data_IF_067834384033
#
_entry.id   IF_067834384033
#
_cell.length_a   1.000
_cell.length_b   1.000
_cell.length_c   1.000
_cell.angle_alpha   90.00
_cell.angle_beta   90.00
_cell.angle_gamma   90.00
#
_symmetry.space_group_name_H-M   'P 1'
#
loop_
_entity.id
_entity.type
_entity.pdbx_description
1 polymer ?
#
# COMPACT_ATOMS: atom_id res chain seq x y z
N UNK A 1 -23.97 -13.47 -15.80
CA UNK A 1 -24.96 -13.24 -16.15
C UNK A 1 -25.49 -11.94 -14.52
N UNK A 2 -25.83 -11.02 -14.93
CA UNK A 2 -26.22 -9.70 -13.71
C UNK A 2 -27.81 -9.63 -13.69
N UNK A 3 -28.32 -10.49 -13.96
CA UNK A 3 -30.28 -10.19 -14.03
C UNK A 3 -30.43 -10.80 -12.50
N UNK A 4 -30.87 -9.80 -11.73
CA UNK A 4 -31.37 -9.50 -10.36
C UNK A 4 -30.62 -8.53 -9.59
N UNK A 5 -29.41 -8.01 -9.85
CA UNK A 5 -29.12 -6.94 -8.84
C UNK A 5 -30.21 -5.77 -8.76
N UNK A 6 -30.54 -5.41 -7.34
CA UNK A 6 -30.80 -4.23 -7.07
C UNK A 6 -29.82 -3.53 -6.25
N UNK A 7 -30.14 -1.64 -6.57
CA UNK A 7 -29.40 -0.53 -5.94
C UNK A 7 -29.14 -1.16 -4.79
N UNK A 8 -29.86 -1.55 -3.84
CA UNK A 8 -29.50 -2.02 -2.07
C UNK A 8 -28.74 -3.02 -2.15
N UNK A 9 -28.60 -4.17 -3.30
CA UNK A 9 -27.34 -5.27 -3.26
C UNK A 9 -26.42 -4.53 -3.37
N UNK A 10 -25.93 -3.69 -4.26
CA UNK A 10 -24.96 -3.26 -4.86
C UNK A 10 -24.24 -1.96 -3.66
N UNK A 11 -25.23 -1.42 -2.93
CA UNK A 11 -25.22 -0.74 -1.48
C UNK A 11 -24.87 -1.79 -0.40
N UNK A 12 -25.22 -2.75 0.08
CA UNK A 12 -24.89 -3.44 0.77
C UNK A 12 -23.28 -4.67 0.40
N UNK A 13 -23.03 -4.37 -0.89
CA UNK A 13 -21.60 -5.05 -1.12
C UNK A 13 -20.67 -3.97 -0.97
N UNK A 14 -20.93 -2.69 -1.25
CA UNK A 14 -20.03 -1.48 -1.30
C UNK A 14 -20.26 -1.69 0.18
N UNK A 15 -20.79 -1.31 1.21
CA UNK A 15 -21.02 -1.17 2.54
C UNK A 15 -19.75 -2.31 3.13
N UNK A 16 -19.99 -3.56 2.56
CA UNK A 16 -19.44 -5.02 3.21
C UNK A 16 -17.91 -4.59 3.08
N UNK A 17 -17.58 -3.69 2.13
CA UNK A 17 -15.95 -3.61 1.23
C UNK A 17 -15.43 -1.85 2.10
N UNK A 18 -15.83 -1.23 2.80
CA UNK A 18 -16.01 -0.55 2.90
C UNK A 18 -15.72 0.97 2.22
N UNK A 19 -16.36 0.90 0.62
CA UNK A 19 -16.16 1.67 -0.27
C UNK A 19 -17.03 2.42 -0.03
N UNK A 20 -16.57 4.11 -0.38
CA UNK A 20 -17.40 4.97 -0.98
C UNK A 20 -18.16 5.13 -2.08
N UNK A 21 -19.04 6.31 -2.67
CA UNK A 21 -19.48 6.41 -3.72
C UNK A 21 -18.04 6.75 -4.41
N UNK A 22 -17.37 7.75 -3.65
CA UNK A 22 -15.79 8.45 -4.55
C UNK A 22 -15.14 7.27 -4.58
N UNK A 23 -15.00 6.54 -4.22
CA UNK A 23 -13.78 5.13 -4.35
C UNK A 23 -14.36 4.77 -5.50
N UNK A 24 -15.94 4.01 -5.95
CA UNK A 24 -16.53 3.68 -6.65
C UNK A 24 -16.40 4.47 -8.15
N UNK A 25 -16.55 5.69 -7.53
CA UNK A 25 -16.67 6.76 -8.90
C UNK A 25 -15.04 6.53 -9.61
N UNK A 26 -14.02 6.99 -8.70
CA UNK A 26 -12.27 7.15 -9.42
C UNK A 26 -12.24 5.31 -9.91
N UNK A 27 -12.92 4.28 -9.13
CA UNK A 27 -12.22 2.58 -10.13
C UNK A 27 -13.30 2.83 -11.24
N UNK A 28 -14.38 3.11 -11.55
CA UNK A 28 -15.42 2.73 -12.38
C UNK A 28 -15.05 4.17 -13.76
N UNK A 29 -14.70 5.13 -13.33
CA UNK A 29 -14.73 6.13 -14.28
C UNK A 29 -16.07 6.86 -14.24
N UNK A 30 -17.00 6.41 -13.78
CA UNK A 30 -18.62 6.96 -13.48
C UNK A 30 -18.64 8.22 -12.78
N UNK A 31 -19.43 8.97 -13.10
CA UNK A 31 -19.64 10.29 -12.33
C UNK A 31 -20.73 9.45 -11.02
N UNK A 32 -20.17 10.14 -9.42
CA UNK A 32 -21.01 9.64 -8.17
C UNK A 32 -22.51 10.40 -8.16
N UNK A 33 -22.87 11.38 -9.06
CA UNK A 33 -24.03 11.47 -9.27
C UNK A 33 -25.00 9.72 -9.54
N UNK A 34 -24.31 9.56 -10.82
CA UNK A 34 -24.70 8.04 -11.71
C UNK A 34 -24.53 7.04 -10.58
N UNK A 35 -23.31 7.02 -9.60
CA UNK A 35 -23.51 5.68 -8.71
C UNK A 35 -24.54 6.24 -7.93
N UNK A 36 -24.95 7.52 -7.42
CA UNK A 36 -25.54 7.82 -6.13
C UNK A 36 -27.47 7.09 -6.72
N UNK A 37 -27.65 7.58 -7.71
CA UNK A 37 -28.95 6.88 -8.56
C UNK A 37 -29.16 5.44 -9.01
N UNK A 38 -27.78 4.84 -8.95
CA UNK A 38 -27.98 3.36 -9.12
C UNK A 38 -28.47 2.45 -7.58
N UNK A 39 -27.24 3.10 -6.80
CA UNK A 39 -27.37 2.74 -5.64
C UNK A 39 -28.96 3.21 -4.79
N UNK A 40 -29.95 4.32 -5.28
CA UNK A 40 -31.39 4.54 -4.39
C UNK A 40 -32.13 4.42 -5.50
N UNK A 41 -32.21 3.33 -6.56
CA UNK A 41 -33.10 2.87 -7.28
C UNK A 41 -33.38 1.33 -6.86
N UNK A 42 -34.76 1.75 -5.81
CA UNK A 42 -35.49 0.35 -5.57
C UNK A 42 -36.08 -0.44 -6.76
N UNK A 43 -35.16 -1.11 -7.22
CA UNK A 43 -36.15 -2.02 -8.55
C UNK A 43 -35.35 -2.30 -9.89
N UNK A 44 -36.28 -2.38 -10.65
CA UNK A 44 -35.86 -2.28 -12.42
C UNK A 44 -34.73 -1.07 -12.51
N UNK A 45 -33.44 -1.20 -12.70
CA UNK A 45 -31.92 -0.28 -12.67
C UNK A 45 -32.66 0.17 -14.07
N UNK A 46 -32.94 1.74 -14.33
CA UNK A 46 -32.96 1.96 -15.41
C UNK A 46 -31.05 2.61 -16.00
N UNK A 47 -30.32 2.02 -15.90
CA UNK A 47 -29.38 2.18 -16.25
C UNK A 47 -28.65 1.00 -17.05
N UNK A 48 -27.95 1.24 -18.10
CA UNK A 48 -26.87 0.54 -18.79
C UNK A 48 -26.33 -0.76 -18.23
N UNK A 49 -26.39 -1.82 -18.38
CA UNK A 49 -26.70 -3.17 -18.12
C UNK A 49 -24.79 -3.01 -17.74
N UNK A 50 -24.30 -2.57 -18.92
CA UNK A 50 -22.52 -2.36 -18.81
C UNK A 50 -22.35 -1.01 -17.38
N UNK A 51 -23.14 -0.10 -17.33
CA UNK A 51 -22.99 0.83 -16.36
C UNK A 51 -22.93 -0.08 -15.00
N UNK A 52 -24.15 -0.81 -14.58
CA UNK A 52 -24.08 -2.26 -13.42
C UNK A 52 -23.41 -2.67 -12.98
N UNK A 53 -23.04 -3.36 -14.22
CA UNK A 53 -21.80 -4.77 -14.72
C UNK A 53 -20.31 -3.99 -14.13
N UNK A 54 -20.14 -2.84 -14.36
CA UNK A 54 -18.50 -1.90 -14.37
C UNK A 54 -18.89 -1.56 -12.36
N UNK A 55 -19.95 -1.32 -11.89
CA UNK A 55 -20.20 -0.83 -10.27
C UNK A 55 -20.55 -2.44 -9.94
N UNK A 56 -21.04 -3.58 -10.57
CA UNK A 56 -21.11 -4.67 -9.35
C UNK A 56 -19.95 -5.47 -9.41
N UNK A 57 -18.99 -4.87 -10.57
CA UNK A 57 -17.72 -5.81 -10.52
C UNK A 57 -16.52 -5.05 -9.61
N UNK A 58 -16.34 -3.28 -9.01
CA UNK A 58 -16.28 -2.91 -8.37
C UNK A 58 -16.26 -3.57 -6.85
N UNK A 59 -17.97 -3.83 -6.58
CA UNK A 59 -18.25 -4.19 -5.18
C UNK A 59 -18.30 -5.61 -4.85
N UNK A 60 -17.94 -6.51 -6.06
CA UNK A 60 -17.46 -8.10 -5.98
C UNK A 60 -18.32 -8.76 -6.18
N UNK A 61 -19.71 -8.21 -6.62
CA UNK A 61 -21.45 -8.94 -7.40
C UNK A 61 -21.14 -8.75 -8.84
N UNK A 62 -20.55 -8.78 -9.67
CA UNK A 62 -19.96 -8.90 -11.39
C UNK A 62 -19.45 -10.49 -11.64
N UNK A 63 -20.41 -11.04 -13.17
CA UNK A 63 -19.86 -12.28 -13.08
C UNK A 63 -18.66 -12.56 -12.86
N UNK A 64 -17.87 -13.52 -12.01
CA UNK A 64 -16.25 -13.72 -11.81
C UNK A 64 -16.44 -13.81 -13.57
N UNK A 65 -15.04 -12.44 -14.02
CA UNK A 65 -14.24 -12.17 -15.08
C UNK A 65 -13.27 -13.51 -14.67
N UNK A 66 -13.50 -14.52 -15.89
CA UNK A 66 -12.69 -15.88 -16.26
C UNK A 66 -11.54 -16.25 -15.06
N UNK A 67 -11.27 -16.41 -13.68
CA UNK A 67 -10.61 -16.37 -12.03
C UNK A 67 -9.22 -15.67 -12.76
N UNK A 68 -9.43 -14.32 -12.81
CA UNK A 68 -8.45 -13.13 -12.47
C UNK A 68 -8.58 -13.32 -11.18
N UNK A 69 -7.82 -14.71 -10.29
CA UNK A 69 -7.57 -14.60 -9.38
C UNK A 69 -6.76 -13.14 -8.94
N UNK A 70 -7.45 -12.17 -7.59
CA UNK A 70 -7.09 -11.09 -8.08
C UNK A 70 -5.40 -11.26 -7.70
N UNK A 71 -4.41 -10.69 -8.33
CA UNK A 71 -3.63 -10.97 -8.46
C UNK A 71 -2.64 -11.20 -7.11
N UNK A 72 -2.00 -12.48 -6.70
CA UNK A 72 -1.74 -12.35 -5.45
C UNK A 72 -0.65 -11.42 -5.04
N UNK A 73 -0.70 -10.93 -3.35
CA UNK A 73 0.45 -10.30 -2.97
C UNK A 73 1.66 -10.92 -3.38
N UNK A 74 2.37 -10.18 -3.72
CA UNK A 74 4.09 -10.88 -4.29
C UNK A 74 4.96 -10.37 -3.35
N UNK A 75 5.55 -10.83 -2.36
CA UNK A 75 6.57 -10.15 -1.81
C UNK A 75 7.75 -11.07 -2.02
N UNK A 76 9.06 -10.46 -2.38
CA UNK A 76 10.19 -10.97 -2.65
C UNK A 76 11.07 -10.49 -2.04
N UNK A 77 12.14 -11.41 -1.62
CA UNK A 77 13.21 -10.48 -0.90
C UNK A 77 14.33 -10.54 -1.57
N UNK A 78 14.76 -8.98 -2.69
CA UNK A 78 15.55 -8.96 -2.97
C UNK A 78 17.05 -9.07 -2.37
N UNK A 79 18.28 -9.90 -2.85
CA UNK A 79 19.62 -9.99 -2.61
C UNK A 79 20.07 -8.46 -2.56
N UNK A 80 20.84 -7.85 -1.74
CA UNK A 80 21.17 -6.62 -1.42
C UNK A 80 22.46 -6.48 -2.71
N UNK A 81 23.14 -7.25 -3.20
CA UNK A 81 24.18 -7.33 -4.43
C UNK A 81 23.22 -6.31 -5.35
N UNK A 82 22.02 -6.63 -5.53
CA UNK A 82 20.89 -6.21 -6.84
C UNK A 82 21.35 -4.17 -6.78
N UNK A 83 21.23 -4.19 -5.69
CA UNK A 83 21.13 -2.67 -5.06
C UNK A 83 21.87 -1.92 -5.30
N UNK A 84 23.45 -2.79 -4.97
CA UNK A 84 24.65 -1.92 -5.75
C UNK A 84 24.31 -2.01 -7.56
N UNK A 85 23.96 -2.81 -7.79
CA UNK A 85 24.08 -2.66 -9.41
C UNK A 85 23.07 -1.87 -9.88
N UNK A 86 21.79 -1.75 -9.37
CA UNK A 86 21.01 -0.79 -9.33
C UNK A 86 21.09 0.66 -9.12
N UNK A 87 22.18 1.29 -8.88
CA UNK A 87 22.11 2.25 -8.05
C UNK A 87 21.96 3.83 -9.09
N UNK A 88 22.18 3.51 -10.22
CA UNK A 88 21.43 4.44 -11.28
C UNK A 88 20.05 4.57 -11.57
N UNK A 89 19.10 3.14 -11.41
CA UNK A 89 17.78 3.26 -11.62
C UNK A 89 17.20 3.46 -10.34
N UNK A 90 17.63 2.80 -9.16
CA UNK A 90 16.99 3.30 -7.56
C UNK A 90 17.69 4.08 -6.74
N UNK A 91 18.31 5.51 -7.10
CA UNK A 91 19.10 6.07 -6.65
C UNK A 91 18.67 6.42 -5.07
N UNK A 92 17.39 6.91 -4.74
CA UNK A 92 16.94 6.84 -3.15
C UNK A 92 16.83 5.69 -2.42
N UNK A 93 16.83 4.64 -2.98
CA UNK A 93 17.32 3.28 -2.22
C UNK A 93 18.74 3.02 -1.85
N UNK A 94 19.52 3.10 -3.34
CA UNK A 94 21.02 3.27 -2.67
C UNK A 94 21.57 4.21 -1.68
N UNK A 95 20.89 5.37 -1.69
CA UNK A 95 21.21 6.40 -1.15
C UNK A 95 20.89 6.05 0.63
N UNK A 96 19.61 5.62 0.66
CA UNK A 96 19.79 5.01 1.94
C UNK A 96 20.43 3.83 2.45
N UNK A 97 20.89 3.04 1.64
CA UNK A 97 22.02 2.27 1.98
C UNK A 97 23.31 3.06 2.67
N UNK A 98 23.45 3.91 1.45
CA UNK A 98 24.97 4.70 2.17
C UNK A 98 24.77 5.19 3.07
N UNK A 99 23.55 5.90 3.30
CA UNK A 99 23.23 6.64 5.06
C UNK A 99 23.20 5.57 5.85
N UNK A 100 22.83 4.46 5.73
CA UNK A 100 22.42 3.73 6.87
C UNK A 100 23.91 3.05 6.99
N UNK A 101 24.73 3.05 6.33
CA UNK A 101 26.42 2.35 6.56
C UNK A 101 27.04 3.15 7.54
N UNK A 102 26.46 4.50 7.58
CA UNK A 102 27.42 5.84 8.17
C UNK A 102 26.70 5.88 9.62
N UNK A 103 25.74 5.58 9.36
CA UNK A 103 24.19 5.79 11.04
C UNK A 103 23.44 5.30 10.74
N UNK A 104 23.13 4.54 12.15
CA UNK A 104 21.89 3.96 12.32
C UNK A 104 21.17 5.04 13.69
N UNK A 105 21.14 5.94 13.60
CA UNK A 105 20.56 6.49 14.47
C UNK A 105 18.95 7.05 13.81
N UNK A 106 17.63 6.49 14.50
CA UNK A 106 16.52 6.88 13.41
C UNK A 106 16.31 8.11 13.27
N UNK A 107 16.69 9.13 14.11
CA UNK A 107 16.67 11.06 13.60
C UNK A 107 17.40 10.72 12.79
N UNK A 108 18.80 10.75 12.77
CA UNK A 108 19.85 10.93 11.45
C UNK A 108 19.16 10.69 10.34
N UNK A 109 19.22 9.16 9.89
CA UNK A 109 18.44 8.45 8.85
C UNK A 109 17.21 9.02 8.74
N UNK A 110 16.53 9.25 9.02
CA UNK A 110 15.01 10.25 8.49
C UNK A 110 15.05 11.76 8.46
N UNK A 111 16.20 12.36 8.75
CA UNK A 111 16.56 13.68 8.91
C UNK A 111 17.35 13.87 6.98
N UNK A 112 18.77 12.75 7.33
CA UNK A 112 19.48 12.55 5.80
C UNK A 112 18.38 12.28 4.53
N UNK A 113 17.17 11.09 4.80
CA UNK A 113 15.89 10.92 3.83
C UNK A 113 15.61 11.85 3.52
N UNK A 114 14.80 12.43 4.63
CA UNK A 114 13.58 13.63 4.06
C UNK A 114 15.00 14.88 2.94
N UNK A 115 16.44 15.00 3.27
CA UNK A 115 16.84 15.43 2.18
C UNK A 115 16.97 15.27 0.85
N UNK A 116 17.02 13.88 0.58
CA UNK A 116 16.59 13.09 -0.57
C UNK A 116 15.15 12.93 -1.16
N UNK A 117 14.42 11.98 -0.70
CA UNK A 117 13.01 12.17 -1.06
C UNK A 117 11.85 11.99 0.16
N UNK A 118 11.76 13.09 0.88
CA UNK A 118 10.60 13.18 2.09
C UNK A 118 9.23 12.70 1.58
N UNK A 119 8.81 12.43 0.34
CA UNK A 119 7.52 11.87 0.11
C UNK A 119 7.48 10.33 -0.15
N UNK A 120 8.97 9.37 -0.18
CA UNK A 120 8.88 8.24 0.00
C UNK A 120 9.06 7.62 0.77
N UNK A 121 9.85 8.05 2.09
CA UNK A 121 10.14 8.01 3.10
C UNK A 121 8.94 7.63 4.05
N UNK A 122 9.27 6.30 5.25
CA UNK A 122 8.37 6.08 6.10
C UNK A 122 9.36 5.84 7.50
N UNK A 123 8.86 6.14 8.80
CA UNK A 123 9.64 5.74 10.06
C UNK A 123 8.87 5.02 10.53
N UNK A 124 8.93 4.10 11.06
CA UNK A 124 8.25 3.26 12.28
C UNK A 124 9.25 3.03 13.56
N UNK A 125 8.31 3.01 14.33
CA UNK A 125 8.78 2.74 15.66
C UNK A 125 7.93 0.91 16.45
N UNK A 126 9.01 0.43 17.43
CA UNK A 126 8.42 -0.99 18.15
C UNK A 126 8.30 0.32 19.10
N UNK A 127 6.57 0.07 20.04
CA UNK A 127 6.15 0.17 21.36
C UNK A 127 5.46 -0.76 21.50
N UNK A 128 5.38 -1.31 23.03
CA UNK A 128 4.14 -2.25 23.19
C UNK A 128 4.34 -3.56 22.64
N UNK A 129 5.26 -3.99 22.18
CA UNK A 129 5.34 -4.85 21.41
C UNK A 129 4.55 -4.88 19.94
N UNK A 130 4.85 -3.97 19.59
CA UNK A 130 3.86 -3.39 17.80
C UNK A 130 4.14 -2.37 17.39
N UNK A 131 4.58 -2.59 15.86
CA UNK A 131 4.84 -1.36 15.50
C UNK A 131 3.78 -0.33 14.79
N UNK A 132 4.22 0.91 14.90
CA UNK A 132 3.57 2.63 14.96
C UNK A 132 4.48 3.13 14.03
N UNK A 133 3.80 4.22 13.00
CA UNK A 133 4.34 5.03 12.18
C UNK A 133 4.32 6.29 12.71
N UNK A 134 5.70 6.55 13.06
CA UNK A 134 5.94 8.06 13.66
C UNK A 134 6.07 9.00 12.46
N UNK A 135 6.21 8.53 11.25
CA UNK A 135 5.89 9.54 10.11
C UNK A 135 6.01 8.75 8.93
N UNK A 136 5.28 9.37 7.69
CA UNK A 136 5.28 8.98 6.22
C UNK A 136 4.99 10.42 5.18
N UNK A 137 5.98 9.91 4.48
CA UNK A 137 5.79 10.79 3.29
C UNK A 137 4.29 10.94 2.41
N UNK A 138 4.03 12.09 1.93
CA UNK A 138 2.85 12.06 1.25
C UNK A 138 2.34 11.91 0.08
N UNK A 139 3.47 11.02 -0.69
CA UNK A 139 3.72 10.68 -1.93
C UNK A 139 3.70 8.91 -1.94
N UNK A 140 3.66 8.14 -0.28
CA UNK A 140 3.18 6.98 -0.11
C UNK A 140 1.37 6.58 -0.62
N UNK A 141 1.33 5.13 -1.91
CA UNK A 141 0.13 5.30 -2.40
C UNK A 141 -0.63 4.94 -1.66
N UNK A 142 -0.52 4.13 -0.85
CA UNK A 142 -1.30 2.94 0.02
C UNK A 142 -1.68 3.86 1.48
N UNK A 143 -0.69 4.72 2.10
CA UNK A 143 -1.19 5.65 3.09
C UNK A 143 -0.64 7.19 2.88
N UNK A 144 -0.94 8.03 4.10
CA UNK A 144 -0.47 9.24 4.04
C UNK A 144 -0.36 9.96 5.63
N UNK A 145 -0.77 11.00 5.87
CA UNK A 145 -0.14 11.45 7.24
C UNK A 145 -1.20 11.55 8.36
N UNK A 146 -2.46 10.80 7.47
CA UNK A 146 -3.27 10.44 8.75
C UNK A 146 -3.15 8.99 9.54
N UNK A 147 -1.80 8.48 9.02
CA UNK A 147 -1.93 7.10 10.02
C UNK A 147 -0.23 7.69 10.73
N UNK A 148 0.01 8.79 11.07
CA UNK A 148 0.97 9.18 12.13
C UNK A 148 0.44 8.57 13.65
N UNK A 149 1.45 7.99 14.14
CA UNK A 149 0.64 7.39 15.41
C UNK A 149 -0.22 6.11 15.34
N UNK A 150 -0.24 5.77 14.22
CA UNK A 150 -1.31 4.86 13.90
C UNK A 150 -0.31 3.09 14.03
N UNK A 151 -1.18 1.75 14.29
CA UNK A 151 -0.63 0.67 13.87
C UNK A 151 0.09 0.21 12.82
N UNK A 152 0.68 -0.43 12.06
CA UNK A 152 1.42 -1.07 10.96
C UNK A 152 -0.18 -1.21 10.36
N UNK A 153 -0.52 -2.71 11.27
CA UNK A 153 -1.71 -3.18 10.98
C UNK A 153 -3.02 -2.52 11.04
N UNK A 154 -3.11 -1.39 11.13
CA UNK A 154 -4.19 -0.87 11.18
C UNK A 154 -4.33 -0.04 10.44
N UNK A 155 -3.54 -0.20 9.07
CA UNK A 155 -3.61 0.62 7.59
C UNK A 155 -5.18 0.02 6.67
N UNK A 156 -5.32 0.69 5.95
CA UNK A 156 -6.94 0.44 5.33
C UNK A 156 -6.70 -0.68 4.12
N UNK A 157 -5.28 -0.87 3.73
CA UNK A 157 -5.20 -2.30 2.53
C UNK A 157 -4.20 -3.33 3.48
N UNK A 158 -4.82 -4.34 4.07
CA UNK A 158 -4.48 -5.28 4.52
C UNK A 158 -3.56 -6.07 3.94
N UNK A 159 -3.26 -6.56 2.29
CA UNK A 159 -1.97 -6.90 2.39
C UNK A 159 -0.77 -6.10 2.25
N UNK A 160 -0.86 -4.68 2.02
CA UNK A 160 -0.24 -3.89 1.96
C UNK A 160 0.66 -3.59 3.51
N UNK A 161 -0.25 -3.93 4.47
CA UNK A 161 0.26 -3.79 5.89
C UNK A 161 0.82 -5.13 6.38
N UNK A 162 0.42 -6.28 6.14
CA UNK A 162 1.27 -7.21 6.44
C UNK A 162 2.28 -7.53 5.53
N UNK A 163 2.77 -7.27 4.32
CA UNK A 163 3.57 -6.98 3.82
C UNK A 163 4.70 -6.08 4.41
N UNK A 164 4.20 -4.83 4.92
CA UNK A 164 5.16 -3.73 5.79
C UNK A 164 5.47 -4.65 6.89
N UNK A 165 4.42 -4.70 7.78
CA UNK A 165 4.81 -5.41 8.83
C UNK A 165 5.91 -6.85 9.11
N UNK A 166 5.92 -7.66 8.28
CA UNK A 166 6.47 -9.01 7.80
C UNK A 166 8.03 -8.06 7.34
N UNK A 167 7.97 -7.27 6.34
CA UNK A 167 9.35 -6.43 6.63
C UNK A 167 9.78 -6.11 7.63
N UNK A 168 9.21 -5.21 8.16
CA UNK A 168 9.53 -5.00 9.76
C UNK A 168 10.18 -5.48 10.59
N UNK A 169 9.68 -6.54 10.74
CA UNK A 169 9.90 -7.65 12.25
C UNK A 169 11.14 -8.27 11.36
N UNK A 170 11.40 -8.52 9.77
CA UNK A 170 12.82 -9.47 9.85
C UNK A 170 14.13 -8.19 10.10
N UNK A 171 13.39 -7.05 9.48
CA UNK A 171 14.46 -5.98 9.90
C UNK A 171 15.12 -6.12 11.16
N UNK A 172 13.87 -6.12 11.92
CA UNK A 172 14.42 -5.84 13.94
C UNK A 172 15.40 -6.84 14.05
N UNK A 173 14.09 -8.36 14.00
CA UNK A 173 15.00 -10.07 14.08
C UNK A 173 16.29 -9.74 13.73
N UNK A 174 16.64 -9.45 12.33
CA UNK A 174 17.93 -9.49 11.94
C UNK A 174 18.73 -8.68 11.97
N UNK A 175 18.47 -7.60 12.62
CA UNK A 175 19.44 -6.46 12.70
C UNK A 175 19.64 -6.00 11.34
N UNK A 176 19.42 -6.49 10.22
CA UNK A 176 20.04 -6.12 8.57
C UNK A 176 18.89 -5.29 7.76
N UNK A 177 19.37 -4.67 6.94
CA UNK A 177 18.63 -4.19 6.13
C UNK A 177 17.89 -4.94 5.06
N UNK A 178 16.03 -4.84 4.72
CA UNK A 178 15.80 -5.61 3.99
C UNK A 178 15.26 -4.69 2.43
N UNK A 179 15.82 -5.67 1.74
CA UNK A 179 15.37 -4.93 0.39
C UNK A 179 14.45 -5.95 -0.52
N UNK A 180 13.02 -5.44 -0.78
CA UNK A 180 12.31 -6.07 -0.77
C UNK A 180 11.38 -5.64 -1.91
N UNK A 181 11.07 -6.86 -3.13
CA UNK A 181 9.73 -6.38 -3.97
C UNK A 181 8.61 -6.53 -3.52
N UNK A 182 7.91 -5.87 -3.82
CA UNK A 182 6.31 -5.82 -3.51
C UNK A 182 5.18 -5.56 -4.74
N UNK A 183 4.14 -6.57 -4.89
CA UNK A 183 3.11 -6.35 -6.07
C UNK A 183 2.26 -7.10 -5.06
N UNK A 184 0.66 -5.93 -5.53
CA UNK A 184 -0.52 -5.82 -4.24
C UNK A 184 -1.49 -6.31 -4.99
N UNK A 185 -2.41 -6.78 -4.96
CA UNK A 185 -3.98 -6.94 -6.09
C UNK A 185 -4.18 -6.48 -6.47
N UNK A 186 -3.79 -5.12 -5.77
CA UNK A 186 -4.91 -3.66 -6.53
C UNK A 186 -3.64 -3.40 -7.55
N UNK A 187 -2.89 -4.10 -8.36
CA UNK A 187 -1.71 -3.79 -9.17
C UNK A 187 -1.14 -2.60 -8.58
N UNK A 188 -0.43 -2.42 -7.68
CA UNK A 188 0.78 -1.71 -7.01
C UNK A 188 1.40 -2.11 -6.69
N UNK A 189 2.59 -1.96 -7.66
CA UNK A 189 4.09 -2.20 -7.99
C UNK A 189 5.54 -1.33 -7.32
N UNK A 190 6.01 -2.18 -6.43
CA UNK A 190 7.41 -0.97 -5.33
C UNK A 190 8.30 -2.06 -5.35
N UNK A 191 9.18 -1.36 -4.83
CA UNK A 191 10.28 -1.53 -4.30
C UNK A 191 10.53 -0.78 -3.41
N UNK A 192 10.93 -1.81 -1.78
CA UNK A 192 11.25 -1.06 -0.34
C UNK A 192 12.64 -1.63 -0.15
N UNK A 193 13.23 -0.40 0.36
CA UNK A 193 14.51 -1.18 1.21
C UNK A 193 14.20 -0.28 2.58
N UNK A 194 14.21 -1.48 3.61
CA UNK A 194 13.86 -0.50 4.96
C UNK A 194 15.31 -1.67 6.03
N UNK A 195 15.63 -0.24 6.83
CA UNK A 195 16.48 -0.04 7.94
C UNK A 195 16.03 -0.16 8.71
N UNK A 196 16.53 -1.19 9.87
CA UNK A 196 16.82 -1.23 11.47
C UNK A 196 17.72 -0.16 11.66
N UNK A 197 17.10 0.74 12.70
CA UNK A 197 17.86 1.56 13.40
C UNK A 197 18.13 1.20 14.75
N UNK A 198 18.89 1.51 14.97
CA UNK A 198 19.78 1.37 17.10
C UNK A 198 19.80 2.64 17.18
N UNK A 199 19.59 2.68 19.03
CA UNK A 199 20.09 3.85 19.41
C UNK A 199 18.56 4.59 20.30
N UNK A 200 17.97 3.67 21.61
CA UNK A 200 17.28 4.29 22.47
C UNK A 200 15.66 3.20 23.01
N UNK A 201 15.41 3.62 23.84
CA UNK A 201 14.07 3.00 24.19
C UNK A 201 13.08 2.16 23.35
N UNK A 202 13.62 3.14 21.85
CA UNK A 202 12.34 2.35 20.94
C UNK A 202 12.98 2.34 19.74
N UNK A 203 13.59 0.82 20.07
CA UNK A 203 13.90 0.35 18.35
C UNK A 203 13.03 0.70 16.89
N UNK A 204 13.56 1.02 16.15
CA UNK A 204 12.83 1.62 15.14
C UNK A 204 13.31 1.25 14.09
N UNK A 205 12.83 1.47 12.41
CA UNK A 205 12.85 1.30 10.89
C UNK A 205 12.57 2.70 10.04
N UNK A 206 13.62 2.77 9.48
CA UNK A 206 13.42 3.68 8.14
C UNK A 206 13.35 3.33 6.93
N UNK A 207 12.41 3.38 6.23
CA UNK A 207 12.15 2.77 4.54
C UNK A 207 11.71 3.57 4.19
N UNK A 208 12.65 3.44 2.64
CA UNK A 208 12.14 4.27 1.52
C UNK A 208 11.19 3.18 0.30
N UNK A 209 10.59 3.97 -0.42
CA UNK A 209 10.23 3.46 -1.78
C UNK A 209 10.62 3.54 -3.00
N UNK A 210 10.45 2.75 -3.79
CA UNK A 210 10.56 3.39 -5.18
C UNK A 210 9.49 2.40 -6.09
N UNK A 211 8.45 3.48 -6.86
CA UNK A 211 7.31 2.48 -7.62
C UNK A 211 8.04 1.78 -9.00
N UNK A 212 7.06 0.81 -8.91
CA UNK A 212 7.73 -0.31 -9.90
C UNK A 212 8.36 -1.42 -9.58
N UNK A 213 8.78 -1.82 -10.98
CA UNK A 213 9.52 -3.07 -11.10
C UNK A 213 10.82 -2.92 -11.21
N UNK A 214 12.03 -3.58 -10.46
CA UNK A 214 13.16 -4.03 -10.79
C UNK A 214 13.95 -4.14 -11.93
N UNK A 215 14.35 -3.39 -12.98
CA UNK A 215 15.14 -3.63 -14.30
C UNK A 215 16.41 -4.57 -14.02
N UNK A 216 16.67 -4.86 -13.34
CA UNK A 216 17.74 -5.84 -13.13
C UNK A 216 17.85 -7.21 -13.76
#
# INVERSE_FOLDING_TARGET
MTQGLTGRDLQEAARKLKLSQRDISKATGLSVRTINRVFNSDGHLDARQSTLDTIAKVVGLGPAARLHSPDPLLVIDLPPEKLYRARMALPDLYAMLEIASVTRRKSDVVEQMAKINAKRTTSVSLRDNDLYFDWIGDGIRWAGNHVRGARVLDLADPAVARAAAERYWKALIANDPVFQYVRTPLGLEFVALTVPTDDGPERGLVTITSLGRPQF
#
